data_IF_402881840401
#
_entry.id   IF_402881840401
#
_cell.length_a   1.000
_cell.length_b   1.000
_cell.length_c   1.000
_cell.angle_alpha   90.00
_cell.angle_beta   90.00
_cell.angle_gamma   90.00
#
_symmetry.space_group_name_H-M   'P 1'
#
loop_
_entity.id
_entity.type
_entity.pdbx_description
1 polymer ?
#
# COMPACT_ATOMS: atom_id res chain seq x y z
N UNK A 1 19.04 -15.19 -50.80
CA UNK A 1 18.08 -14.05 -51.23
C UNK A 1 17.24 -14.10 -51.31
N UNK A 2 16.32 -13.72 -50.41
CA UNK A 2 14.72 -13.22 -51.22
C UNK A 2 14.23 -13.52 -49.58
N UNK A 3 14.30 -12.96 -48.66
CA UNK A 3 12.69 -12.81 -47.40
C UNK A 3 13.05 -11.35 -46.62
N UNK A 4 12.61 -10.80 -47.82
CA UNK A 4 12.36 -9.27 -47.90
C UNK A 4 11.03 -8.73 -47.58
N UNK A 5 10.36 -7.89 -46.84
CA UNK A 5 9.31 -8.05 -46.79
C UNK A 5 7.90 -9.22 -45.74
N UNK A 6 8.07 -8.38 -44.65
CA UNK A 6 6.93 -8.30 -43.29
C UNK A 6 7.26 -8.33 -41.87
N UNK A 7 8.14 -7.15 -41.59
CA UNK A 7 8.00 -6.68 -40.02
C UNK A 7 8.01 -5.04 -40.17
N UNK A 8 7.51 -4.40 -41.36
CA UNK A 8 7.00 -3.16 -40.92
C UNK A 8 5.39 -3.15 -40.58
N UNK A 9 5.37 -3.27 -39.25
CA UNK A 9 4.07 -3.52 -38.41
C UNK A 9 4.33 -3.21 -36.71
N UNK A 10 6.06 -2.45 -36.40
CA UNK A 10 5.92 -2.79 -35.22
C UNK A 10 6.10 -1.23 -34.87
N UNK A 11 5.73 -0.33 -35.07
CA UNK A 11 5.60 1.11 -35.24
C UNK A 11 4.07 2.29 -34.73
N UNK A 12 2.98 1.19 -34.64
CA UNK A 12 1.63 1.79 -34.69
C UNK A 12 1.23 0.69 -33.47
N UNK A 13 1.50 1.32 -32.33
CA UNK A 13 0.74 1.05 -31.15
C UNK A 13 1.52 0.86 -29.93
N UNK A 14 1.87 1.98 -29.06
CA UNK A 14 0.42 2.65 -28.36
C UNK A 14 0.39 4.34 -28.21
N UNK A 15 0.51 4.87 -29.70
CA UNK A 15 0.58 6.81 -28.72
C UNK A 15 -1.55 7.01 -28.92
N UNK A 16 -1.53 6.82 -27.46
CA UNK A 16 -3.54 6.71 -27.19
C UNK A 16 -2.95 6.58 -25.88
N UNK A 17 -3.40 7.71 -25.24
CA UNK A 17 -3.72 7.95 -23.44
C UNK A 17 -2.38 8.41 -22.53
N UNK A 18 -1.40 9.00 -23.25
CA UNK A 18 -0.80 9.67 -21.84
C UNK A 18 -1.22 11.08 -21.99
N UNK A 19 -2.53 11.25 -21.97
CA UNK A 19 -3.57 12.34 -21.17
C UNK A 19 -3.08 12.34 -19.78
N UNK A 20 -2.39 11.87 -19.32
CA UNK A 20 -2.33 11.53 -17.62
C UNK A 20 -1.25 12.88 -17.59
N UNK A 21 -1.16 13.97 -17.04
CA UNK A 21 -0.60 15.12 -16.24
C UNK A 21 0.52 14.44 -15.37
N UNK A 22 1.57 13.62 -15.98
CA UNK A 22 2.47 13.41 -15.15
C UNK A 22 3.33 14.54 -14.72
N UNK A 23 2.46 15.19 -13.61
CA UNK A 23 3.99 16.32 -13.08
C UNK A 23 4.84 15.39 -12.11
N UNK A 24 5.83 15.34 -12.81
CA UNK A 24 6.91 14.54 -12.19
C UNK A 24 7.57 15.97 -11.23
N UNK A 25 7.12 15.58 -9.89
CA UNK A 25 8.01 16.93 -9.10
C UNK A 25 9.35 16.52 -8.64
N UNK A 26 10.10 16.26 -9.55
CA UNK A 26 11.81 15.63 -9.38
C UNK A 26 12.19 17.07 -9.36
N UNK A 27 12.07 18.19 -8.38
CA UNK A 27 12.04 19.11 -8.07
C UNK A 27 13.86 18.95 -7.53
N UNK A 28 14.82 18.99 -7.93
CA UNK A 28 16.17 18.73 -6.84
C UNK A 28 15.95 19.24 -5.80
N UNK A 29 16.76 19.15 -4.98
CA UNK A 29 16.37 18.98 -3.57
C UNK A 29 14.82 18.27 -2.52
N UNK A 30 13.91 17.96 -3.43
CA UNK A 30 12.51 17.64 -2.67
C UNK A 30 12.68 16.93 -1.84
N UNK A 31 12.08 16.48 -0.29
CA UNK A 31 12.21 15.59 0.41
C UNK A 31 11.47 14.42 0.45
N UNK A 32 12.17 13.56 0.99
CA UNK A 32 12.13 11.97 0.62
C UNK A 32 10.20 12.09 1.66
N UNK A 33 9.17 11.14 1.05
CA UNK A 33 8.00 11.31 1.66
C UNK A 33 8.27 10.56 3.26
N UNK A 34 8.00 11.16 4.81
CA UNK A 34 7.96 9.93 5.67
C UNK A 34 6.92 9.58 6.22
N UNK A 35 6.38 8.53 6.74
CA UNK A 35 5.06 7.76 6.83
C UNK A 35 5.34 7.46 8.12
N UNK A 36 4.05 7.66 9.14
CA UNK A 36 3.99 7.00 10.44
C UNK A 36 2.38 6.11 10.27
N UNK A 37 2.30 4.94 10.91
CA UNK A 37 1.18 4.01 11.03
C UNK A 37 -0.01 4.55 11.17
N UNK A 38 0.10 5.83 12.30
CA UNK A 38 -1.16 6.70 11.98
C UNK A 38 -1.32 7.92 11.00
N UNK A 39 -0.63 8.08 10.27
CA UNK A 39 -1.19 8.96 9.15
C UNK A 39 -1.89 8.26 8.15
N UNK A 40 -1.90 6.93 7.98
CA UNK A 40 -3.23 6.15 7.13
C UNK A 40 -4.26 6.56 7.88
N UNK A 41 -4.38 6.82 8.73
CA UNK A 41 -6.00 6.95 9.23
C UNK A 41 -6.75 8.34 8.62
N UNK A 42 -5.60 8.97 8.60
CA UNK A 42 -5.64 10.78 7.91
C UNK A 42 -5.94 10.73 7.17
N UNK A 43 -5.60 9.92 5.68
CA UNK A 43 -6.23 9.51 4.28
C UNK A 43 -6.85 9.15 4.11
N UNK A 44 -7.59 7.86 4.57
CA UNK A 44 -8.84 7.09 4.26
C UNK A 44 -10.06 8.15 4.66
N UNK A 45 -10.96 8.34 3.12
CA UNK A 45 -11.81 8.96 3.87
C UNK A 45 -11.94 10.25 3.44
N UNK A 46 -10.71 11.00 3.01
CA UNK A 46 -10.27 12.34 3.34
C UNK A 46 -10.71 13.06 1.96
N UNK A 47 -10.96 13.97 1.88
CA UNK A 47 -10.97 14.86 0.79
C UNK A 47 -9.56 14.76 -0.21
N UNK A 48 -9.28 14.46 -1.32
CA UNK A 48 -8.13 14.48 -1.58
C UNK A 48 -7.59 15.64 -1.59
N UNK A 49 -7.69 16.84 -1.50
CA UNK A 49 -7.41 18.40 -1.53
C UNK A 49 -6.75 18.39 -0.24
N UNK A 50 -7.69 17.82 0.33
CA UNK A 50 -6.43 17.97 2.05
C UNK A 50 -5.21 17.04 2.28
N UNK A 51 -5.33 15.91 1.08
CA UNK A 51 -4.41 14.73 1.65
C UNK A 51 -3.02 15.31 0.40
N UNK A 52 -3.14 15.92 -1.03
CA UNK A 52 -2.20 15.82 -1.77
C UNK A 52 -1.46 16.44 -1.71
N UNK A 53 -1.44 17.98 -0.55
CA UNK A 53 -0.56 18.91 -0.35
C UNK A 53 0.98 18.03 0.55
N UNK A 54 0.28 16.96 1.22
CA UNK A 54 1.28 15.73 2.09
C UNK A 54 2.44 15.06 1.08
N UNK A 55 2.01 14.98 -0.48
CA UNK A 55 2.87 14.65 -1.29
C UNK A 55 3.61 14.94 -2.28
N UNK A 56 2.16 16.41 -3.05
CA UNK A 56 2.46 16.69 -3.98
C UNK A 56 4.52 18.06 -4.08
N UNK A 57 4.78 17.79 -2.65
CA UNK A 57 6.30 18.78 -2.57
C UNK A 57 7.55 17.65 -2.43
N UNK A 58 7.42 15.76 -2.95
CA UNK A 58 7.91 15.26 -2.14
C UNK A 58 8.72 14.75 -3.49
N UNK A 59 9.35 14.18 -3.29
CA UNK A 59 10.40 13.59 -4.44
C UNK A 59 10.10 11.98 -5.15
N UNK A 60 10.07 12.07 -6.40
CA UNK A 60 9.12 10.94 -6.74
C UNK A 60 7.49 10.41 -6.48
N UNK A 61 6.75 12.14 -6.16
CA UNK A 61 5.54 11.84 -6.18
C UNK A 61 5.25 12.22 -7.81
N UNK A 62 3.84 10.77 -8.15
CA UNK A 62 2.90 10.94 -9.14
C UNK A 62 1.94 10.62 -9.55
N UNK A 63 1.54 11.43 -10.49
CA UNK A 63 -0.41 11.16 -10.34
C UNK A 63 -0.51 10.96 -11.85
N UNK A 64 -1.66 10.04 -11.67
CA UNK A 64 -2.43 10.14 -13.08
C UNK A 64 -4.11 9.86 -12.90
N UNK A 65 -4.49 11.44 -13.59
CA UNK A 65 -5.78 10.99 -13.89
C UNK A 65 -6.52 10.19 -14.53
N UNK A 66 -7.78 9.45 -14.33
CA UNK A 66 -8.42 8.44 -15.27
C UNK A 66 -9.25 9.19 -16.16
N UNK A 67 -9.78 8.89 -16.91
CA UNK A 67 -10.80 9.00 -17.93
C UNK A 67 -11.96 8.85 -16.94
N UNK A 68 -13.49 9.51 -17.47
CA UNK A 68 -14.63 9.01 -16.80
C UNK A 68 -14.88 7.82 -16.87
N UNK A 69 -15.07 6.75 -17.50
CA UNK A 69 -15.42 5.59 -17.68
C UNK A 69 -14.57 4.90 -16.34
N UNK A 70 -13.58 5.05 -16.02
CA UNK A 70 -12.65 3.96 -14.82
C UNK A 70 -13.00 3.92 -13.70
N UNK A 71 -14.43 4.72 -12.95
CA UNK A 71 -14.94 4.93 -11.78
C UNK A 71 -14.17 5.12 -10.88
N UNK A 72 -12.66 5.09 -11.28
CA UNK A 72 -11.71 6.14 -9.97
C UNK A 72 -11.03 7.28 -10.76
N UNK A 73 -11.32 8.39 -9.82
CA UNK A 73 -10.49 9.75 -10.14
C UNK A 73 -9.90 10.04 -10.37
N UNK A 74 -8.63 9.46 -9.47
CA UNK A 74 -7.49 9.69 -9.91
C UNK A 74 -6.39 8.49 -8.83
N UNK A 75 -5.53 8.61 -9.36
CA UNK A 75 -4.43 7.63 -8.86
C UNK A 75 -3.04 8.63 -8.76
N UNK A 76 -2.32 8.08 -7.17
CA UNK A 76 -1.56 8.85 -6.38
C UNK A 76 -0.69 7.96 -6.38
N UNK A 77 0.45 8.15 -6.49
CA UNK A 77 1.82 6.92 -6.42
C UNK A 77 3.11 7.83 -5.64
N UNK A 78 3.78 7.72 -4.93
CA UNK A 78 4.92 7.43 -4.50
C UNK A 78 6.29 6.50 -5.51
N UNK A 79 6.74 7.05 -6.65
CA UNK A 79 7.81 6.53 -7.42
C UNK A 79 8.91 5.97 -6.47
N UNK A 80 9.77 6.99 -5.28
CA UNK A 80 10.76 6.37 -5.08
C UNK A 80 9.84 5.87 -3.47
N UNK A 81 10.39 5.41 -2.69
CA UNK A 81 10.65 4.79 -1.35
C UNK A 81 10.10 5.58 -0.35
N UNK A 82 9.21 5.30 0.11
CA UNK A 82 8.65 5.82 1.98
C UNK A 82 9.55 5.87 3.24
N UNK A 83 10.03 6.84 3.36
CA UNK A 83 10.66 5.96 4.70
C UNK A 83 9.57 6.14 6.31
N UNK A 84 9.74 5.04 6.64
CA UNK A 84 8.95 4.22 7.81
C UNK A 84 10.24 4.76 9.38
N UNK A 85 10.25 5.38 9.83
CA UNK A 85 10.85 5.58 10.73
C UNK A 85 11.14 4.41 11.73
N UNK A 86 12.23 3.95 12.30
CA UNK A 86 13.28 2.58 12.82
C UNK A 86 13.15 1.29 11.45
N UNK A 87 12.74 2.22 10.09
CA UNK A 87 12.39 0.68 9.07
C UNK A 87 13.42 1.03 7.77
N UNK A 88 14.04 2.69 7.98
CA UNK A 88 14.69 3.34 6.67
C UNK A 88 15.38 3.04 6.06
N UNK A 89 15.99 1.20 6.12
CA UNK A 89 16.43 0.36 4.82
C UNK A 89 15.21 -0.36 4.16
N UNK A 90 14.32 -0.05 4.40
CA UNK A 90 12.83 -0.51 3.32
C UNK A 90 12.84 -0.27 2.61
N UNK A 91 12.43 -0.59 1.32
CA UNK A 91 11.84 0.70 0.37
C UNK A 91 10.09 0.69 0.69
N UNK A 92 9.70 1.47 0.77
CA UNK A 92 7.57 0.87 0.37
C UNK A 92 7.45 1.97 -0.41
N UNK A 93 6.20 1.40 -1.25
CA UNK A 93 5.73 2.36 -2.24
C UNK A 93 4.30 2.69 -1.70
N UNK A 94 3.90 3.63 -1.45
CA UNK A 94 2.24 4.43 -1.10
C UNK A 94 1.84 4.41 -2.28
N UNK A 95 0.86 3.85 -2.83
CA UNK A 95 -0.46 4.01 -3.69
C UNK A 95 -2.08 4.88 -3.08
N UNK A 96 -2.72 5.53 -3.86
CA UNK A 96 -3.82 6.47 -3.56
C UNK A 96 -4.97 6.20 -4.31
N UNK A 97 -5.91 5.79 -4.17
CA UNK A 97 -6.78 5.76 -5.31
C UNK A 97 -8.08 6.85 -4.80
N UNK A 98 -8.42 7.77 -5.41
CA UNK A 98 -9.55 9.04 -4.92
C UNK A 98 -10.78 8.45 -6.10
N UNK A 99 -11.69 8.65 -5.08
CA UNK A 99 -13.35 8.54 -6.24
C UNK A 99 -13.36 9.82 -6.53
N UNK A 100 -13.60 9.99 -7.71
CA UNK A 100 -14.43 10.70 -8.45
C UNK A 100 -15.47 11.86 -8.20
N UNK A 101 -16.49 10.73 -7.86
CA UNK A 101 -18.06 11.38 -6.88
C UNK A 101 -17.77 11.91 -6.17
N UNK A 102 -17.08 11.88 -4.95
CA UNK A 102 -16.79 11.96 -3.57
C UNK A 102 -15.64 13.22 -3.68
N UNK A 103 -14.45 13.17 -4.57
CA UNK A 103 -13.14 13.60 -4.16
C UNK A 103 -12.11 13.35 -2.94
N UNK A 104 -12.63 12.10 -2.64
CA UNK A 104 -12.12 11.23 -1.72
C UNK A 104 -11.88 10.22 -1.82
N UNK A 105 -9.87 10.29 -0.82
CA UNK A 105 -9.13 8.68 -1.02
C UNK A 105 -10.26 7.39 -0.49
N UNK A 106 -10.47 6.66 -1.80
CA UNK A 106 -10.72 5.30 -0.73
C UNK A 106 -10.12 4.10 -0.90
N UNK A 107 -9.03 4.25 -2.02
CA UNK A 107 -8.24 3.04 -1.70
C UNK A 107 -6.57 3.74 -0.48
N UNK A 108 -6.22 2.97 0.21
CA UNK A 108 -5.01 3.29 0.42
C UNK A 108 -4.09 2.23 0.56
N UNK A 109 -2.85 1.77 -0.39
CA UNK A 109 -1.98 1.02 -0.34
C UNK A 109 -0.64 1.20 -0.08
N UNK A 110 0.34 0.28 1.13
CA UNK A 110 1.55 0.26 1.61
C UNK A 110 2.18 -0.97 1.40
N UNK A 111 3.02 -1.18 0.33
CA UNK A 111 3.63 -3.10 -0.06
C UNK A 111 5.27 -2.29 -0.13
N UNK A 112 5.93 -3.46 -0.15
CA UNK A 112 7.14 -3.28 -0.39
C UNK A 112 7.48 -3.87 -1.90
N UNK A 113 7.38 -3.43 -2.81
CA UNK A 113 6.55 -4.05 -4.38
C UNK A 113 7.49 -4.99 -5.09
N UNK A 114 9.09 -4.82 -4.77
CA UNK A 114 9.98 -6.42 -5.63
C UNK A 114 10.36 -7.00 -4.27
N UNK A 115 9.87 -6.99 -3.26
CA UNK A 115 11.18 -8.05 -2.57
C UNK A 115 12.14 -7.61 -2.40
N UNK A 116 12.92 -6.56 -2.91
CA UNK A 116 14.57 -6.00 -2.87
C UNK A 116 15.14 -6.14 -1.55
N UNK A 117 13.90 -5.65 -0.93
CA UNK A 117 13.95 -4.89 0.38
C UNK A 117 13.55 -6.02 1.73
N UNK A 118 14.11 -7.18 1.78
CA UNK A 118 13.29 -8.35 2.60
C UNK A 118 13.18 -8.55 3.86
N UNK A 119 12.08 -8.18 4.82
CA UNK A 119 12.20 -8.40 5.87
C UNK A 119 12.21 -9.59 6.41
N UNK A 120 13.10 -9.76 8.11
CA UNK A 120 12.95 -11.04 9.00
C UNK A 120 12.00 -10.90 9.30
N UNK A 121 11.36 -12.10 10.03
CA UNK A 121 9.88 -12.02 10.30
C UNK A 121 10.00 -11.49 11.70
N UNK A 122 10.81 -11.55 12.45
CA UNK A 122 11.12 -10.69 13.67
C UNK A 122 10.75 -9.27 13.08
N UNK A 123 11.16 -8.35 12.16
CA UNK A 123 11.18 -7.18 11.97
C UNK A 123 9.64 -6.93 11.28
N UNK A 124 8.73 -7.76 10.65
CA UNK A 124 7.60 -7.75 10.36
C UNK A 124 6.91 -8.10 11.26
N UNK A 125 7.22 -8.43 12.32
CA UNK A 125 6.67 -8.62 13.30
C UNK A 125 6.63 -7.34 14.41
N UNK A 126 7.61 -6.80 14.28
CA UNK A 126 7.65 -5.36 15.06
C UNK A 126 7.13 -4.18 14.33
N UNK A 127 6.70 -4.43 13.24
CA UNK A 127 6.15 -3.34 12.27
C UNK A 127 4.76 -3.94 12.37
N UNK A 128 4.25 -4.75 12.43
CA UNK A 128 2.64 -5.19 12.31
C UNK A 128 2.30 -4.81 13.91
N UNK A 129 3.25 -5.00 15.05
CA UNK A 129 3.17 -4.17 16.43
C UNK A 129 2.68 -2.79 16.37
N UNK A 130 3.58 -2.14 15.27
CA UNK A 130 3.52 -0.76 15.24
C UNK A 130 2.20 -0.05 14.80
N UNK A 131 1.83 -0.97 13.96
CA UNK A 131 0.72 -0.38 13.47
C UNK A 131 -0.70 -0.83 14.17
N UNK A 132 -0.51 -2.07 14.89
CA UNK A 132 -1.67 -2.02 15.95
C UNK A 132 -1.33 -1.13 16.90
N UNK A 133 -0.53 -0.95 17.75
CA UNK A 133 -0.92 -0.01 18.32
C UNK A 133 -0.34 1.82 18.18
N UNK A 134 0.02 1.98 16.97
CA UNK A 134 -0.20 3.22 16.39
C UNK A 134 -1.10 3.74 15.16
N UNK A 135 -2.42 2.84 15.47
CA UNK A 135 -3.44 2.55 13.83
C UNK A 135 -4.21 2.22 14.59
N UNK A 136 -4.75 0.58 15.15
CA UNK A 136 -5.34 0.11 15.19
C UNK A 136 -6.44 0.50 16.45
N UNK A 137 -5.60 0.73 16.95
CA UNK A 137 -6.09 0.62 18.72
C UNK A 137 -6.74 2.06 18.50
N UNK A 138 -6.36 3.25 17.78
CA UNK A 138 -6.85 4.47 17.76
C UNK A 138 -8.52 4.67 16.93
N UNK A 139 -8.92 3.47 16.25
CA UNK A 139 -10.39 2.78 15.77
C UNK A 139 -10.84 2.52 16.84
N UNK A 140 -12.19 3.56 17.17
CA UNK A 140 -12.81 3.48 18.14
C UNK A 140 -14.37 2.71 17.82
N UNK A 141 -14.82 3.15 15.94
CA UNK A 141 -16.13 2.80 15.59
C UNK A 141 -16.11 1.53 14.75
N UNK A 142 -15.25 0.32 15.95
CA UNK A 142 -15.17 -1.02 15.20
C UNK A 142 -16.46 -1.76 15.15
N UNK A 143 -16.41 -2.34 14.07
CA UNK A 143 -17.64 -3.35 13.35
C UNK A 143 -17.56 -4.54 13.51
N UNK A 144 -16.36 -4.84 13.32
CA UNK A 144 -15.30 -6.06 13.49
C UNK A 144 -13.89 -5.75 13.06
N UNK A 145 -13.25 -7.02 14.38
CA UNK A 145 -11.71 -7.21 14.16
C UNK A 145 -11.52 -8.29 14.35
N UNK A 146 -10.10 -8.86 13.16
CA UNK A 146 -9.84 -10.34 13.11
C UNK A 146 -8.51 -10.58 12.86
N UNK A 147 -7.76 -11.63 12.66
CA UNK A 147 -6.91 -11.88 12.31
C UNK A 147 -6.66 -13.09 10.98
N UNK A 148 -5.92 -13.42 10.17
CA UNK A 148 -5.72 -14.42 9.12
C UNK A 148 -4.24 -14.85 9.30
N UNK A 149 -4.21 -16.67 9.67
CA UNK A 149 -2.23 -16.53 9.41
C UNK A 149 -2.60 -17.76 8.89
N UNK A 150 -0.99 -17.93 7.78
CA UNK A 150 -0.59 -19.36 7.37
C UNK A 150 0.70 -19.65 7.58
N UNK A 151 0.56 -21.40 7.68
CA UNK A 151 1.70 -21.62 7.99
C UNK A 151 2.36 -23.26 6.99
N UNK A 152 3.38 -23.29 6.10
CA UNK A 152 3.31 -23.74 5.36
C UNK A 152 2.69 -24.30 4.35
N UNK A 153 1.96 -25.54 3.82
CA UNK A 153 0.92 -25.54 3.03
C UNK A 153 -0.32 -25.65 3.95
N UNK A 154 -0.73 -25.44 4.91
CA UNK A 154 -1.84 -25.51 5.94
C UNK A 154 -2.97 -24.46 5.20
N UNK A 155 -3.98 -24.42 5.50
CA UNK A 155 -5.18 -23.79 4.74
C UNK A 155 -5.14 -22.15 5.92
N UNK A 156 -5.07 -21.55 5.16
CA UNK A 156 -5.36 -20.13 6.59
C UNK A 156 -6.47 -20.44 7.13
N UNK A 157 -6.38 -19.70 8.39
CA UNK A 157 -6.96 -19.54 9.84
C UNK A 157 -7.25 -18.42 10.02
N UNK A 158 -8.47 -18.36 10.46
CA UNK A 158 -8.96 -16.89 10.90
C UNK A 158 -8.78 -16.88 12.41
N UNK A 159 -8.16 -15.93 12.96
CA UNK A 159 -7.30 -15.94 14.53
C UNK A 159 -8.30 -14.65 14.88
N UNK A 160 -8.60 -14.60 16.19
CA UNK A 160 -9.09 -12.93 17.02
C UNK A 160 -7.45 -12.52 17.04
N UNK A 161 -7.80 -10.98 17.33
CA UNK A 161 -6.95 -10.14 17.18
C UNK A 161 -5.49 -10.37 18.37
N UNK A 162 -6.55 -10.65 19.41
CA UNK A 162 -5.29 -10.74 20.77
C UNK A 162 -4.62 -12.46 20.50
N UNK A 163 -5.15 -13.15 19.74
CA UNK A 163 -4.15 -14.69 19.05
C UNK A 163 -3.09 -13.81 18.73
N UNK A 164 -2.99 -12.89 17.39
CA UNK A 164 -2.26 -12.40 16.69
C UNK A 164 -1.26 -11.82 17.72
N UNK A 165 -2.06 -11.06 18.39
CA UNK A 165 -0.72 -10.39 19.46
C UNK A 165 0.02 -11.02 19.94
N UNK A 166 -0.24 -12.16 20.32
CA UNK A 166 0.33 -13.33 20.92
C UNK A 166 1.22 -13.94 20.45
N UNK A 167 0.73 -14.30 19.01
CA UNK A 167 1.79 -14.55 18.38
C UNK A 167 3.02 -14.18 17.85
N UNK A 168 2.64 -12.93 18.07
CA UNK A 168 3.94 -11.77 17.78
C UNK A 168 4.75 -11.58 18.62
N UNK A 169 4.18 -11.35 20.04
CA UNK A 169 5.01 -11.21 20.84
C UNK A 169 5.88 -12.41 21.69
N UNK A 170 5.12 -14.09 21.69
CA UNK A 170 5.76 -15.29 21.53
C UNK A 170 6.89 -15.85 19.92
N UNK A 171 6.62 -14.48 19.14
CA UNK A 171 7.44 -15.03 17.70
C UNK A 171 6.82 -16.23 17.42
N UNK A 172 5.72 -16.22 16.94
CA UNK A 172 5.22 -18.09 16.38
C UNK A 172 5.97 -18.06 15.09
N UNK A 173 6.46 -19.38 14.62
CA UNK A 173 6.43 -19.44 13.27
C UNK A 173 5.27 -19.54 11.96
N UNK A 174 5.28 -18.19 11.26
CA UNK A 174 4.00 -18.66 10.15
C UNK A 174 4.81 -17.90 9.34
N UNK A 175 4.06 -18.22 7.94
CA UNK A 175 4.58 -17.90 6.20
C UNK A 175 3.65 -16.59 6.23
N UNK A 176 2.67 -16.20 6.79
CA UNK A 176 1.75 -14.76 6.99
C UNK A 176 1.16 -14.36 8.24
N UNK A 177 1.15 -13.46 8.34
CA UNK A 177 -0.23 -12.73 9.05
C UNK A 177 -0.55 -11.63 9.34
N UNK A 178 -2.02 -11.38 9.19
CA UNK A 178 -2.86 -9.78 8.61
C UNK A 178 -3.68 -10.30 10.16
N UNK A 179 -3.77 -8.48 10.31
CA UNK A 179 -4.94 -7.96 11.42
C UNK A 179 -5.51 -7.34 10.42
N UNK A 180 -7.05 -7.44 10.51
CA UNK A 180 -8.13 -6.78 9.88
C UNK A 180 -8.94 -5.92 10.46
N UNK A 181 -9.59 -4.72 10.64
CA UNK A 181 -10.37 -3.97 11.10
C UNK A 181 -11.50 -3.46 10.44
N UNK A 182 -12.73 -3.37 10.78
CA UNK A 182 -13.64 -3.16 9.62
C UNK A 182 -14.22 -2.20 10.62
N UNK A 183 -14.45 -0.67 10.26
CA UNK A 183 -15.48 0.64 11.12
C UNK A 183 -16.38 1.01 10.27
N UNK A 184 -16.90 2.16 10.91
CA UNK A 184 -17.92 3.28 9.55
C UNK A 184 -17.07 4.17 8.61
N UNK A 185 -15.46 3.93 8.63
CA UNK A 185 -14.46 4.61 7.68
C UNK A 185 -14.40 3.74 6.73
N UNK A 186 -14.44 2.38 6.90
CA UNK A 186 -13.75 1.50 6.13
C UNK A 186 -13.18 0.40 6.12
N UNK A 187 -13.03 -0.54 5.68
CA UNK A 187 -12.00 -1.82 6.07
C UNK A 187 -10.34 -1.28 6.17
N UNK A 188 -9.89 -1.91 7.00
CA UNK A 188 -8.11 -1.76 7.52
C UNK A 188 -7.81 -2.99 7.70
N UNK A 189 -6.59 -3.44 6.86
CA UNK A 189 -5.83 -4.54 7.20
C UNK A 189 -4.03 -4.38 6.69
N UNK A 190 -3.47 -5.11 8.19
CA UNK A 190 -2.08 -4.53 7.73
C UNK A 190 -1.38 -6.15 7.89
N UNK A 191 -0.43 -6.35 7.92
CA UNK A 191 0.11 -7.91 7.74
C UNK A 191 1.22 -7.93 6.56
N UNK A 192 1.75 -9.33 7.06
CA UNK A 192 3.28 -9.87 5.84
C UNK A 192 2.83 -11.06 5.90
N UNK A 193 3.23 -11.47 4.80
CA UNK A 193 3.43 -12.74 3.79
C UNK A 193 5.23 -12.68 3.67
N UNK A 194 5.26 -14.02 3.47
CA UNK A 194 6.80 -14.81 2.77
C UNK A 194 6.09 -14.59 1.85
N UNK A 195 7.43 -14.69 0.74
CA UNK A 195 7.32 -15.33 -0.69
C UNK A 195 8.08 -16.30 -1.05
N UNK A 196 8.12 -16.50 -2.53
CA UNK A 196 8.54 -18.21 -2.74
C UNK A 196 9.90 -17.98 -3.16
N UNK A 197 10.79 -16.87 -2.51
CA UNK A 197 12.08 -16.51 -2.20
C UNK A 197 12.54 -16.65 -0.60
N UNK A 198 11.25 -17.02 0.02
CA UNK A 198 11.39 -16.90 1.52
C UNK A 198 11.43 -16.21 1.93
N UNK A 199 11.03 -14.26 1.58
CA UNK A 199 11.65 -13.22 2.39
C UNK A 199 10.19 -12.80 2.83
N UNK A 200 10.08 -11.83 3.84
CA UNK A 200 8.92 -11.60 4.22
C UNK A 200 9.03 -10.14 3.71
N UNK A 201 7.27 -9.86 3.18
CA UNK A 201 7.20 -8.70 2.77
C UNK A 201 5.99 -8.21 3.37
N UNK A 202 5.40 -6.28 4.02
CA UNK A 202 4.55 -6.03 4.85
C UNK A 202 4.14 -5.34 3.46
N UNK A 203 2.72 -5.03 4.04
CA UNK A 203 2.00 -4.49 3.57
C UNK A 203 1.04 -3.83 4.33
N UNK A 204 0.06 -2.56 4.02
CA UNK A 204 -0.65 -1.80 4.68
C UNK A 204 -2.42 -2.05 3.30
N UNK A 205 -3.62 -1.88 3.42
CA UNK A 205 -4.52 -1.80 3.09
C UNK A 205 -5.45 -1.10 3.37
N UNK A 206 -6.36 0.16 2.86
CA UNK A 206 -7.30 0.37 3.62
C UNK A 206 -8.24 0.23 2.27
N UNK A 207 -9.23 -0.01 2.44
CA UNK A 207 -10.97 -0.02 1.54
C UNK A 207 -12.10 0.66 2.46
N UNK A 208 -12.28 1.86 1.32
CA UNK A 208 -13.99 2.58 1.53
C UNK A 208 -14.77 1.69 0.66
N UNK A 209 -15.68 1.45 1.17
CA UNK A 209 -16.68 0.48 0.57
C UNK A 209 -17.52 1.66 -0.15
N UNK A 210 -17.63 1.00 -1.61
CA UNK A 210 -18.76 2.07 -2.66
C UNK A 210 -20.16 1.74 -2.36
#
# INVERSE_FOLDING_TARGET
MRRLFQFLGAFILIIFFMNACSKDSNKAGAPTLTLTPSMFLDFGNKDWNKVKPTFSNKKGYLYTEFSKEENMGIKSVMSEPVIIPGYEDMHYVITLNIARSSNKVVIVSLGNENGSFPLTQSRAYSLLKEFYEDFFTKITDTLATGGNYKQGDAPEKHISINEALDMIENKTPVDALYMDVNSSMGAFSAGFSKNEAGNFLFGYNYFHGY
#
